data_IF_066132461814
#
_entry.id   IF_066132461814
#
_cell.length_a   1.000
_cell.length_b   1.000
_cell.length_c   1.000
_cell.angle_alpha   90.00
_cell.angle_beta   90.00
_cell.angle_gamma   90.00
#
_symmetry.space_group_name_H-M   'P 1'
#
loop_
_entity.id
_entity.type
_entity.pdbx_description
1 polymer ?
#
# COMPACT_ATOMS: atom_id res chain seq x y z
N UNK A 1 16.23 8.18 3.68
CA UNK A 1 15.17 7.02 2.42
C UNK A 1 15.18 7.75 0.95
N UNK A 2 15.45 6.51 0.58
CA UNK A 2 15.32 7.29 -0.71
C UNK A 2 13.56 7.30 -0.84
N UNK A 3 13.14 8.62 -1.81
CA UNK A 3 11.52 8.85 -1.83
C UNK A 3 11.08 7.68 -2.70
N UNK A 4 9.96 6.85 -2.25
CA UNK A 4 9.34 6.20 -3.07
C UNK A 4 8.96 5.98 -4.54
N UNK A 5 8.78 5.62 -5.37
CA UNK A 5 9.17 5.75 -7.09
C UNK A 5 7.41 5.19 -7.45
N UNK A 6 6.51 6.24 -7.32
CA UNK A 6 4.98 5.50 -8.17
C UNK A 6 5.46 5.46 -9.85
N UNK A 7 4.37 4.38 -9.96
CA UNK A 7 4.29 4.23 -11.64
C UNK A 7 2.76 3.47 -11.39
N UNK A 8 2.02 4.51 -12.02
CA UNK A 8 0.88 4.20 -12.93
C UNK A 8 0.53 3.91 -13.97
N UNK A 9 -0.08 2.60 -14.19
CA UNK A 9 -0.19 2.38 -15.99
C UNK A 9 -1.76 2.35 -15.69
N UNK A 10 -2.06 3.25 -16.57
CA UNK A 10 -3.87 3.53 -16.99
C UNK A 10 -4.19 2.50 -17.73
N UNK A 11 -3.62 1.70 -18.48
CA UNK A 11 -4.62 0.41 -19.29
C UNK A 11 -4.75 -1.00 -18.34
N UNK A 12 -4.23 -1.31 -17.62
CA UNK A 12 -4.35 -1.92 -16.32
C UNK A 12 -4.47 -1.67 -14.91
N UNK A 13 -5.08 -0.22 -15.11
CA UNK A 13 -5.54 0.43 -14.02
C UNK A 13 -4.67 -0.31 -12.50
N UNK A 14 -3.36 -0.57 -12.73
CA UNK A 14 -2.48 -0.21 -11.67
C UNK A 14 -1.45 0.99 -11.51
N UNK A 15 -1.39 0.54 -9.96
CA UNK A 15 -0.27 1.41 -8.81
C UNK A 15 0.77 0.47 -8.70
N UNK A 16 1.97 0.72 -8.89
CA UNK A 16 2.93 0.17 -8.39
C UNK A 16 3.68 1.46 -7.59
N UNK A 17 4.04 0.48 -6.43
CA UNK A 17 5.22 1.64 -5.43
C UNK A 17 6.70 0.79 -5.72
N UNK A 18 7.71 1.61 -5.87
CA UNK A 18 9.02 0.60 -5.65
C UNK A 18 10.03 1.65 -4.89
N UNK A 19 9.93 1.01 -3.46
CA UNK A 19 10.79 0.93 -2.04
C UNK A 19 12.42 0.92 -2.50
N UNK A 20 12.92 0.11 -3.25
CA UNK A 20 13.96 -0.54 -3.81
C UNK A 20 13.77 -0.99 -4.83
N UNK A 21 13.99 -0.35 -5.92
CA UNK A 21 13.67 -0.66 -7.70
C UNK A 21 15.13 -1.61 -8.00
N UNK A 22 14.65 -2.80 -8.30
CA UNK A 22 15.85 -3.77 -9.31
C UNK A 22 15.98 -5.19 -8.23
N UNK A 23 15.54 -4.71 -6.71
CA UNK A 23 15.96 -5.44 -5.66
C UNK A 23 15.01 -7.12 -6.03
N UNK A 24 15.52 -8.23 -5.48
CA UNK A 24 14.99 -9.33 -5.70
C UNK A 24 13.91 -9.42 -4.32
N UNK A 25 12.64 -9.94 -4.76
CA UNK A 25 11.78 -10.32 -3.46
C UNK A 25 11.16 -11.20 -3.98
N UNK A 26 10.23 -11.25 -2.45
CA UNK A 26 9.30 -12.10 -2.68
C UNK A 26 7.67 -11.60 -3.25
N UNK A 27 7.27 -11.90 -3.12
CA UNK A 27 5.83 -11.79 -3.73
C UNK A 27 4.66 -12.44 -2.90
N UNK A 28 3.85 -11.71 -1.77
CA UNK A 28 2.91 -12.24 -1.21
C UNK A 28 1.42 -11.34 -0.88
N UNK A 29 0.38 -12.10 -1.71
CA UNK A 29 -0.87 -11.57 -1.93
C UNK A 29 -1.41 -11.07 -0.38
N UNK A 30 -1.83 -10.23 -0.85
CA UNK A 30 -2.70 -9.25 0.74
C UNK A 30 -3.71 -9.85 0.67
N UNK A 31 -4.34 -9.55 -0.76
CA UNK A 31 -5.47 -9.52 -0.67
C UNK A 31 -5.47 -9.67 -2.47
N UNK A 32 -6.58 -10.08 -3.07
CA UNK A 32 -7.07 -10.25 -4.70
C UNK A 32 -6.48 -8.85 -5.17
N UNK A 33 -6.43 -7.41 -4.93
CA UNK A 33 -6.41 -6.24 -5.41
C UNK A 33 -4.68 -5.86 -5.11
N UNK A 34 -3.78 -6.80 -4.14
CA UNK A 34 -2.43 -5.15 -3.13
C UNK A 34 -1.58 -6.87 -3.34
N UNK A 35 -0.60 -6.71 -3.81
CA UNK A 35 0.45 -7.73 -3.58
C UNK A 35 1.69 -6.89 -2.96
N UNK A 36 2.22 -7.23 -1.38
CA UNK A 36 3.33 -7.06 -1.52
C UNK A 36 4.31 -7.27 -1.32
N UNK A 37 5.89 -6.48 -2.10
CA UNK A 37 6.62 -7.35 -2.36
C UNK A 37 7.30 -6.87 -1.35
N UNK A 38 8.57 -8.27 -0.78
CA UNK A 38 9.40 -8.19 0.40
C UNK A 38 10.67 -8.84 -0.05
N UNK A 39 11.70 -8.49 0.54
CA UNK A 39 13.02 -9.46 1.18
C UNK A 39 12.55 -10.16 2.60
N UNK A 40 12.56 -11.39 2.60
CA UNK A 40 12.08 -12.16 3.55
C UNK A 40 13.59 -11.76 4.30
N UNK A 41 14.60 -12.62 3.75
CA UNK A 41 15.67 -12.04 5.06
C UNK A 41 16.11 -10.72 5.57
N UNK A 42 15.63 -9.78 4.95
CA UNK A 42 15.53 -8.53 5.71
C UNK A 42 14.99 -7.71 6.31
N UNK A 43 13.67 -9.04 6.16
CA UNK A 43 12.54 -8.27 6.74
C UNK A 43 11.98 -6.99 6.22
N UNK A 44 11.82 -6.35 5.12
CA UNK A 44 11.78 -5.08 4.12
C UNK A 44 10.86 -5.12 3.18
N UNK A 45 9.79 -3.99 3.15
CA UNK A 45 9.29 -3.79 1.92
C UNK A 45 9.84 -3.34 0.82
N UNK A 46 10.14 -3.66 -0.75
CA UNK A 46 10.67 -3.97 -1.78
C UNK A 46 9.54 -2.85 -2.54
N UNK A 47 8.65 -3.26 -2.36
CA UNK A 47 7.68 -2.35 -3.02
C UNK A 47 6.05 -2.99 -2.99
N UNK A 48 5.14 -1.96 -3.42
CA UNK A 48 3.88 -2.54 -3.83
C UNK A 48 2.96 -2.35 -4.83
N UNK A 49 2.15 -3.79 -4.98
CA UNK A 49 1.71 -3.18 -6.55
C UNK A 49 0.11 -3.20 -5.45
N UNK A 50 -1.02 -2.35 -6.54
CA UNK A 50 -2.60 -2.43 -6.42
C UNK A 50 -2.83 -2.25 -7.65
N UNK A 51 -3.91 -3.32 -7.92
CA UNK A 51 -4.34 -3.60 -8.86
C UNK A 51 -5.94 -3.03 -8.94
N UNK A 52 -6.57 -2.79 -9.89
CA UNK A 52 -7.60 -1.57 -9.66
C UNK A 52 -7.59 -0.26 -8.92
N UNK A 53 -6.42 0.25 -9.07
CA UNK A 53 -6.02 1.60 -8.33
C UNK A 53 -7.58 2.53 -7.92
N UNK A 54 -8.05 2.45 -9.38
CA UNK A 54 -9.34 3.28 -9.16
C UNK A 54 -10.16 3.32 -8.51
N UNK A 55 -10.41 2.19 -8.23
CA UNK A 55 -11.32 1.55 -7.23
C UNK A 55 -11.05 1.38 -5.36
N UNK A 56 -9.34 1.27 -5.31
CA UNK A 56 -8.75 1.53 -4.20
C UNK A 56 -8.90 2.61 -3.67
N UNK A 57 -8.32 3.41 -4.21
CA UNK A 57 -8.40 4.93 -3.77
C UNK A 57 -9.70 5.88 -3.89
N UNK A 58 -11.01 5.20 -4.22
CA UNK A 58 -12.41 6.18 -4.20
C UNK A 58 -12.60 6.33 -3.26
N UNK A 59 -12.95 7.34 -2.20
CA UNK A 59 -13.42 7.63 -0.98
C UNK A 59 -15.01 6.89 -1.21
N UNK A 60 -15.46 6.89 0.02
CA UNK A 60 -16.71 6.37 0.49
C UNK A 60 -17.30 7.64 1.33
N UNK A 61 -18.87 7.39 1.22
CA UNK A 61 -19.63 8.75 2.47
C UNK A 61 -18.99 8.99 3.30
N UNK A 62 -18.60 7.71 3.94
CA UNK A 62 -18.07 7.35 5.11
C UNK A 62 -16.23 7.30 5.89
N UNK A 63 -15.72 7.25 4.94
CA UNK A 63 -14.37 7.60 4.80
C UNK A 63 -13.57 6.77 3.58
N UNK A 64 -12.06 6.46 3.78
CA UNK A 64 -11.37 5.23 3.30
C UNK A 64 -11.98 4.21 3.04
N UNK A 65 -11.91 3.66 1.80
CA UNK A 65 -12.52 2.18 1.61
C UNK A 65 -11.45 1.12 2.58
N UNK A 66 -11.83 0.42 3.20
CA UNK A 66 -11.20 -0.80 3.90
C UNK A 66 -11.59 -2.17 3.02
N UNK A 67 -10.41 -2.91 2.95
CA UNK A 67 -10.46 -4.25 2.58
C UNK A 67 -9.64 -5.01 3.65
N UNK A 68 -10.11 -6.51 3.60
CA UNK A 68 -9.47 -7.40 4.47
C UNK A 68 -8.19 -8.03 3.37
N UNK A 69 -7.55 -8.60 4.75
CA UNK A 69 -6.56 -9.39 4.48
C UNK A 69 -6.65 -10.54 4.78
N UNK A 70 -6.97 -11.09 3.25
CA UNK A 70 -7.67 -12.17 3.03
C UNK A 70 -6.71 -13.16 2.26
N UNK A 71 -5.39 -12.87 2.00
CA UNK A 71 -4.31 -13.56 1.55
C UNK A 71 -3.50 -13.82 2.68
N UNK A 72 -3.54 -13.39 3.82
CA UNK A 72 -2.94 -13.73 5.03
C UNK A 72 -3.00 -15.04 5.85
N UNK A 73 -5.00 -15.74 5.59
CA UNK A 73 -4.85 -16.88 5.93
C UNK A 73 -4.48 -17.77 5.43
N UNK A 74 -3.75 -17.65 4.37
CA UNK A 74 -3.29 -18.99 3.86
C UNK A 74 -1.62 -19.14 4.16
N UNK A 75 -1.10 -18.02 4.72
CA UNK A 75 0.50 -17.78 4.80
C UNK A 75 0.38 -18.80 6.28
N UNK A 76 1.53 -18.98 6.06
CA UNK A 76 2.26 -20.16 7.60
C UNK A 76 2.12 -18.23 8.48
N UNK A 77 2.34 -19.02 9.84
CA UNK A 77 2.57 -18.20 11.01
C UNK A 77 3.77 -17.35 11.02
N UNK A 78 4.86 -17.36 10.67
CA UNK A 78 5.97 -16.98 10.62
C UNK A 78 5.84 -15.69 9.81
N UNK A 79 5.47 -16.35 8.48
CA UNK A 79 5.13 -15.55 7.37
C UNK A 79 4.54 -14.40 7.40
N UNK A 80 3.23 -14.56 8.22
CA UNK A 80 2.26 -13.92 8.05
C UNK A 80 2.81 -12.86 9.64
N UNK A 81 4.01 -13.13 10.73
CA UNK A 81 4.28 -12.08 11.48
C UNK A 81 4.92 -11.35 10.77
N UNK A 82 5.97 -11.59 9.73
CA UNK A 82 6.58 -10.81 8.71
C UNK A 82 6.02 -9.95 8.06
N UNK A 83 4.90 -10.29 7.34
CA UNK A 83 3.90 -9.14 6.82
C UNK A 83 3.55 -8.55 7.81
N UNK A 84 3.15 -8.43 8.68
CA UNK A 84 2.52 -7.20 9.93
C UNK A 84 3.58 -6.55 10.17
N UNK A 85 4.79 -7.08 10.33
CA UNK A 85 5.70 -6.22 10.91
C UNK A 85 6.27 -5.39 9.84
N UNK A 86 6.41 -5.59 8.48
CA UNK A 86 6.60 -5.01 7.90
C UNK A 86 5.58 -3.84 7.08
N UNK A 87 4.26 -4.26 7.41
CA UNK A 87 2.85 -3.81 6.64
C UNK A 87 2.73 -2.29 7.88
N UNK A 88 3.17 -2.85 9.51
CA UNK A 88 2.87 -1.54 10.35
C UNK A 88 3.98 -0.62 10.48
N UNK A 89 5.45 -0.73 9.48
CA UNK A 89 6.54 0.39 9.20
C UNK A 89 6.39 1.11 8.14
N UNK A 90 7.07 2.39 8.22
CA UNK A 90 7.80 2.82 7.11
C UNK A 90 8.50 1.73 6.11
N UNK A 91 8.13 2.13 4.83
CA UNK A 91 7.61 3.53 4.30
C UNK A 91 5.90 2.40 3.94
N UNK A 92 5.96 1.59 4.05
CA UNK A 92 4.63 0.62 3.65
C UNK A 92 3.82 1.62 5.05
N UNK A 93 3.59 1.44 5.79
CA UNK A 93 2.38 2.24 6.64
C UNK A 93 2.27 3.72 6.42
N UNK A 94 3.10 4.54 5.44
CA UNK A 94 2.83 5.52 4.99
C UNK A 94 1.75 5.49 4.12
N UNK A 95 2.06 4.30 3.34
CA UNK A 95 0.81 4.37 2.13
C UNK A 95 -0.47 3.39 2.71
N UNK A 96 -0.39 2.37 2.86
CA UNK A 96 -1.25 1.65 3.70
C UNK A 96 -1.69 1.35 5.49
N UNK A 97 -2.85 1.69 5.92
CA UNK A 97 -3.27 1.78 6.90
C UNK A 97 -3.34 0.46 7.27
N UNK A 98 -2.88 -0.46 8.59
CA UNK A 98 -3.52 -1.02 9.07
C UNK A 98 -4.19 -1.09 10.28
N UNK A 99 -5.61 -1.92 10.51
CA UNK A 99 -6.47 -2.07 11.53
C UNK A 99 -7.15 -3.54 11.51
N UNK A 100 -8.03 -3.50 12.44
CA UNK A 100 -8.60 -4.63 12.86
C UNK A 100 -10.53 -4.57 12.75
N UNK A 101 -11.25 -5.20 11.95
CA UNK A 101 -12.33 -4.81 12.19
C UNK A 101 -13.10 -6.49 12.85
N UNK A 102 -13.58 -5.94 13.89
CA UNK A 102 -13.87 -7.18 15.11
C UNK A 102 -15.67 -7.16 15.16
N UNK A 103 -16.41 -8.11 14.40
CA UNK A 103 -17.62 -8.16 13.98
C UNK A 103 -18.30 -8.55 15.15
N UNK A 104 -17.22 -9.43 16.11
CA UNK A 104 -17.74 -10.02 17.20
C UNK A 104 -16.75 -9.84 18.51
N UNK A 105 -16.83 -10.31 19.80
CA UNK A 105 -15.49 -10.47 20.91
C UNK A 105 -14.49 -11.87 20.81
N UNK A 106 -15.06 -12.67 19.91
CA UNK A 106 -13.77 -13.38 19.17
C UNK A 106 -13.75 -13.61 17.98
N UNK A 107 -13.72 -12.42 16.76
CA UNK A 107 -13.57 -12.55 15.75
C UNK A 107 -13.21 -11.60 15.79
N UNK A 108 -11.68 -11.19 14.73
CA UNK A 108 -10.73 -10.41 14.70
C UNK A 108 -10.57 -10.68 12.94
N UNK A 109 -10.97 -9.63 11.97
CA UNK A 109 -10.73 -9.30 10.78
C UNK A 109 -9.36 -8.01 10.60
N UNK A 110 -8.23 -9.00 10.15
CA UNK A 110 -7.39 -7.84 9.46
C UNK A 110 -7.41 -6.98 8.07
N UNK A 111 -7.84 -5.52 8.62
CA UNK A 111 -8.14 -4.96 7.19
C UNK A 111 -7.08 -3.82 6.73
N UNK A 112 -7.24 -3.20 5.97
CA UNK A 112 -6.22 -2.45 5.40
C UNK A 112 -7.57 -1.09 4.19
N UNK A 113 -6.63 -0.23 4.49
CA UNK A 113 -7.17 1.04 3.22
C UNK A 113 -6.18 1.85 3.27
N UNK A 114 -5.87 2.36 1.77
CA UNK A 114 -5.06 3.35 1.02
C UNK A 114 -4.91 4.42 2.20
N UNK A 115 -4.17 4.93 2.51
CA UNK A 115 -3.86 6.49 3.09
C UNK A 115 -4.03 7.54 1.90
N UNK A 116 -4.24 8.41 1.63
CA UNK A 116 -3.97 9.29 1.13
C UNK A 116 -2.60 10.17 0.76
N UNK A 117 -2.18 9.39 -0.30
CA UNK A 117 -0.58 9.33 -0.66
C UNK A 117 -0.79 11.19 -1.07
N UNK A 118 0.32 11.77 -0.65
CA UNK A 118 0.12 13.51 -0.37
C UNK A 118 0.72 13.77 -1.85
N UNK A 119 0.13 13.78 -2.59
CA UNK A 119 0.17 14.27 -4.18
C UNK A 119 0.95 15.44 -3.57
N UNK A 120 2.22 15.33 -3.83
CA UNK A 120 3.59 16.53 -3.67
C UNK A 120 3.33 17.47 -4.95
N UNK A 121 2.04 18.20 -4.88
CA UNK A 121 1.91 19.15 -6.26
C UNK A 121 2.96 20.07 -5.88
N UNK A 122 4.17 19.95 -6.87
CA UNK A 122 5.58 20.22 -6.84
C UNK A 122 5.15 21.70 -8.45
N UNK A 123 4.28 21.58 -9.05
CA UNK A 123 3.80 21.98 -10.46
C UNK A 123 2.86 23.40 -10.07
N UNK A 124 2.75 24.10 -8.35
CA UNK A 124 2.06 25.59 -8.56
C UNK A 124 2.78 26.09 -8.29
N UNK A 125 4.23 26.76 -8.54
CA UNK A 125 5.34 27.56 -7.96
C UNK A 125 5.94 28.11 -9.23
N UNK A 126 5.75 28.20 -10.54
CA UNK A 126 6.30 29.06 -11.24
C UNK A 126 5.67 29.57 -12.51
N UNK A 127 5.05 30.75 -12.24
CA UNK A 127 3.83 31.04 -13.29
C UNK A 127 3.14 32.39 -12.29
N UNK A 128 3.69 33.35 -11.92
CA UNK A 128 3.36 34.56 -11.63
C UNK A 128 4.40 35.64 -11.45
N UNK A 129 4.92 36.08 -12.71
CA UNK A 129 5.79 36.99 -12.46
C UNK A 129 6.13 37.60 -13.81
N UNK A 130 4.77 37.90 -14.38
CA UNK A 130 4.95 39.04 -15.54
C UNK A 130 3.45 39.39 -15.42
N UNK A 131 3.91 41.04 -16.08
CA UNK A 131 2.82 42.45 -15.45
C UNK A 131 2.74 42.91 -14.32
N UNK A 132 3.13 44.03 -13.81
CA UNK A 132 3.45 45.28 -14.92
C UNK A 132 3.99 46.39 -14.25
#
# INVERSE_FOLDING_TARGET
MAKPTFNYDEMSDTLYVSFEPGAKATGVELNDHILLRMNKSKRKAVGLTFFEYSLLAQKTEIGPRSFPLTGLIQLSDELREIVFDILSRPPVNDILFLSAYTPSFVETIPITSLQAVPITDEKKTRGSNLHS
#
